data_IF_034978163841
#
_entry.id   IF_034978163841
#
_cell.length_a   1.000
_cell.length_b   1.000
_cell.length_c   1.000
_cell.angle_alpha   90.00
_cell.angle_beta   90.00
_cell.angle_gamma   90.00
#
_symmetry.space_group_name_H-M   'P 1'
#
loop_
_entity.id
_entity.type
_entity.pdbx_description
1 polymer ?
#
# COMPACT_ATOMS: atom_id res chain seq x y z
N UNK A 1 -55.67 12.55 -30.56
CA UNK A 1 -54.65 11.16 -30.72
C UNK A 1 -53.62 11.61 -31.33
N UNK A 2 -52.45 12.33 -31.22
CA UNK A 2 -51.07 12.30 -31.51
C UNK A 2 -50.20 13.02 -30.43
N UNK A 3 -49.47 12.12 -29.86
CA UNK A 3 -47.94 12.50 -29.63
C UNK A 3 -47.63 11.35 -29.28
N UNK A 4 -46.46 10.29 -30.47
CA UNK A 4 -46.01 9.15 -30.45
C UNK A 4 -45.06 9.21 -31.09
N UNK A 5 -44.37 10.52 -31.50
CA UNK A 5 -43.98 10.09 -32.97
C UNK A 5 -42.51 10.46 -32.89
N UNK A 6 -42.18 11.12 -31.38
CA UNK A 6 -40.63 11.64 -31.76
C UNK A 6 -39.60 10.73 -30.86
N UNK A 7 -39.99 9.51 -30.17
CA UNK A 7 -38.59 8.96 -29.91
C UNK A 7 -37.84 7.51 -30.31
N UNK A 8 -38.40 7.70 -31.57
CA UNK A 8 -37.31 6.61 -32.31
C UNK A 8 -36.13 6.88 -33.18
N UNK A 9 -36.11 8.29 -33.24
CA UNK A 9 -35.54 8.79 -33.92
C UNK A 9 -33.92 9.21 -33.53
N UNK A 10 -34.18 9.19 -32.31
CA UNK A 10 -32.84 9.82 -30.85
C UNK A 10 -32.08 8.56 -30.84
N UNK A 11 -32.36 7.26 -30.89
CA UNK A 11 -31.08 6.26 -30.58
C UNK A 11 -31.11 5.50 -31.87
N UNK A 12 -31.12 6.44 -33.01
CA UNK A 12 -30.30 5.90 -34.20
C UNK A 12 -29.01 6.71 -34.81
N UNK A 13 -29.14 7.66 -34.23
CA UNK A 13 -27.96 8.74 -34.39
C UNK A 13 -26.71 8.35 -33.59
N UNK A 14 -27.34 7.80 -32.01
CA UNK A 14 -25.84 7.81 -31.02
C UNK A 14 -24.89 6.76 -31.66
N UNK A 15 -25.70 5.43 -32.18
CA UNK A 15 -24.96 4.24 -32.76
C UNK A 15 -23.32 4.32 -33.41
N UNK A 16 -23.31 5.82 -34.65
CA UNK A 16 -22.77 5.30 -35.59
C UNK A 16 -21.31 6.11 -35.42
N UNK A 17 -21.20 6.19 -34.07
CA UNK A 17 -19.72 6.86 -34.03
C UNK A 17 -18.52 6.44 -32.80
N UNK A 18 -18.59 5.20 -33.42
CA UNK A 18 -17.23 4.81 -32.48
C UNK A 18 -16.85 3.68 -33.29
N UNK A 19 -16.37 3.46 -34.99
CA UNK A 19 -15.49 2.69 -35.60
C UNK A 19 -14.00 3.62 -36.02
N UNK A 20 -13.23 3.69 -34.77
CA UNK A 20 -12.12 4.71 -35.01
C UNK A 20 -10.86 3.24 -35.33
N UNK A 21 -10.02 3.43 -36.38
CA UNK A 21 -9.36 2.77 -36.92
C UNK A 21 -8.37 2.28 -36.40
N UNK A 22 -7.47 0.77 -36.23
CA UNK A 22 -6.32 0.47 -36.49
C UNK A 22 -5.19 1.43 -36.76
N UNK A 23 -4.20 1.25 -35.75
CA UNK A 23 -2.82 1.86 -36.33
C UNK A 23 -1.60 1.00 -35.38
N UNK A 24 -1.72 -0.39 -36.69
CA UNK A 24 -0.63 -1.29 -36.16
C UNK A 24 0.56 -0.76 -36.83
N UNK A 25 1.60 -0.46 -35.92
CA UNK A 25 2.86 -0.13 -36.70
C UNK A 25 3.87 -1.27 -36.89
N UNK A 26 4.32 -1.70 -37.67
CA UNK A 26 5.05 -2.61 -37.88
C UNK A 26 6.74 -2.25 -37.29
N UNK A 27 6.56 -3.28 -36.12
CA UNK A 27 7.83 -3.36 -35.41
C UNK A 27 9.20 -3.52 -35.56
N UNK A 28 9.66 -3.79 -37.12
CA UNK A 28 11.02 -3.62 -37.68
C UNK A 28 12.29 -3.76 -36.59
N UNK A 29 11.95 -4.99 -36.22
CA UNK A 29 13.08 -4.97 -35.09
C UNK A 29 14.22 -5.42 -35.38
N UNK A 30 15.41 -4.83 -35.71
CA UNK A 30 16.75 -5.25 -36.08
C UNK A 30 17.38 -6.97 -35.40
N UNK A 31 17.47 -7.65 -36.34
CA UNK A 31 17.67 -8.45 -35.98
C UNK A 31 19.19 -8.62 -35.29
N UNK A 32 19.93 -8.38 -34.47
CA UNK A 32 21.06 -8.29 -33.92
C UNK A 32 21.12 -10.14 -33.66
N UNK A 33 21.56 -10.74 -35.01
CA UNK A 33 22.46 -12.09 -34.58
C UNK A 33 23.47 -11.53 -33.26
N UNK A 34 23.38 -12.12 -32.08
CA UNK A 34 23.91 -13.29 -31.29
C UNK A 34 24.55 -14.48 -31.24
N UNK A 35 25.74 -14.69 -31.68
CA UNK A 35 26.08 -15.90 -31.94
C UNK A 35 25.83 -17.15 -30.67
N UNK A 36 25.30 -17.83 -30.99
CA UNK A 36 25.43 -19.27 -30.11
C UNK A 36 26.82 -19.25 -29.34
N UNK A 37 26.30 -19.89 -27.96
CA UNK A 37 27.18 -20.59 -27.17
C UNK A 37 27.92 -19.97 -26.03
N UNK A 38 28.21 -20.21 -25.28
CA UNK A 38 28.22 -21.00 -23.89
C UNK A 38 27.69 -21.45 -23.45
N UNK A 39 27.43 -22.61 -23.35
CA UNK A 39 26.65 -23.33 -22.02
C UNK A 39 27.39 -23.70 -21.16
N UNK A 40 27.34 -22.98 -19.42
CA UNK A 40 27.80 -23.40 -18.58
C UNK A 40 26.71 -23.31 -17.72
N UNK A 41 26.60 -24.43 -17.19
CA UNK A 41 26.44 -25.09 -15.25
C UNK A 41 24.66 -24.16 -15.36
N UNK A 42 23.88 -25.17 -15.17
CA UNK A 42 22.78 -25.12 -14.21
C UNK A 42 23.41 -24.61 -13.23
N UNK A 43 23.11 -23.04 -12.33
CA UNK A 43 23.50 -22.46 -11.63
C UNK A 43 21.92 -23.08 -10.53
N UNK A 44 21.85 -24.15 -9.26
CA UNK A 44 20.94 -24.66 -8.58
C UNK A 44 20.56 -23.15 -7.84
N UNK A 45 19.39 -23.01 -8.17
CA UNK A 45 18.85 -21.95 -7.45
C UNK A 45 18.39 -22.14 -5.89
N UNK A 46 19.03 -22.16 -5.56
CA UNK A 46 19.25 -21.15 -3.93
C UNK A 46 20.25 -20.09 -4.22
N UNK A 47 19.59 -19.12 -4.39
CA UNK A 47 19.88 -17.80 -4.27
C UNK A 47 18.96 -17.61 -2.20
N UNK A 48 20.15 -18.19 -1.65
CA UNK A 48 20.02 -17.71 -0.51
C UNK A 48 19.99 -16.06 -0.54
N UNK A 49 18.71 -15.95 -0.24
CA UNK A 49 18.03 -14.91 0.35
C UNK A 49 18.76 -14.07 1.49
N UNK A 50 19.63 -13.27 0.79
CA UNK A 50 21.00 -12.04 1.88
C UNK A 50 19.54 -11.43 2.14
N UNK A 51 19.43 -11.87 3.64
CA UNK A 51 18.77 -10.81 4.72
C UNK A 51 19.26 -9.62 5.13
N UNK A 52 19.59 -8.75 3.94
CA UNK A 52 19.68 -7.55 3.95
C UNK A 52 18.80 -6.94 5.17
N UNK A 53 18.58 -6.86 6.20
CA UNK A 53 17.85 -6.64 7.33
C UNK A 53 16.77 -6.40 6.62
N UNK A 54 15.82 -6.66 6.37
CA UNK A 54 14.59 -6.87 6.00
C UNK A 54 13.74 -5.87 6.98
N UNK A 55 13.44 -5.28 6.99
CA UNK A 55 12.55 -4.08 7.71
C UNK A 55 11.24 -3.97 7.81
N UNK A 56 10.73 -3.97 8.63
CA UNK A 56 8.89 -3.34 8.74
C UNK A 56 8.40 -2.12 9.33
N UNK A 57 7.05 -1.56 9.07
CA UNK A 57 6.56 -0.86 10.21
C UNK A 57 5.78 -1.41 10.76
N UNK A 58 5.66 -1.00 12.02
CA UNK A 58 4.27 -1.61 13.29
C UNK A 58 4.28 -0.59 13.77
N UNK A 59 2.55 -0.53 14.41
CA UNK A 59 1.98 0.50 15.05
C UNK A 59 1.16 0.39 16.10
N UNK A 60 0.87 1.77 16.70
CA UNK A 60 -0.09 1.37 17.49
C UNK A 60 -0.65 2.39 18.05
N UNK A 61 -2.18 2.64 18.31
CA UNK A 61 -3.02 3.65 17.69
C UNK A 61 -2.54 4.64 19.24
N UNK A 62 -2.38 5.71 19.10
CA UNK A 62 -1.93 7.02 20.03
C UNK A 62 -2.72 7.24 21.18
N UNK A 63 -4.09 6.61 21.27
CA UNK A 63 -4.84 6.71 22.54
C UNK A 63 -5.60 7.97 22.34
N UNK A 64 -5.59 8.73 21.33
CA UNK A 64 -6.31 10.01 21.07
C UNK A 64 -7.60 9.48 20.48
N UNK A 65 -8.43 10.29 21.01
CA UNK A 65 -10.35 10.21 20.84
C UNK A 65 -10.95 11.62 20.13
N UNK A 66 -11.93 11.24 19.65
CA UNK A 66 -12.40 12.81 19.30
C UNK A 66 -12.96 13.10 20.06
N UNK A 67 -12.98 14.81 20.28
CA UNK A 67 -13.19 16.21 20.69
C UNK A 67 -12.25 15.87 22.31
N UNK A 68 -11.42 15.61 21.82
CA UNK A 68 -10.05 15.53 22.81
C UNK A 68 -10.09 14.83 24.18
N UNK A 69 -11.09 13.41 24.15
CA UNK A 69 -11.25 12.79 25.74
C UNK A 69 -10.15 12.18 25.95
N UNK A 70 -9.12 11.57 24.59
CA UNK A 70 -8.52 10.83 25.22
C UNK A 70 -7.23 11.04 25.60
N UNK A 71 -6.07 10.15 25.68
CA UNK A 71 -4.81 10.77 26.72
C UNK A 71 -3.99 10.09 25.32
N UNK A 72 -3.69 10.88 24.65
CA UNK A 72 -2.72 10.40 23.09
C UNK A 72 -0.90 10.65 23.96
N UNK A 73 -0.65 9.45 23.43
CA UNK A 73 0.87 9.49 24.15
C UNK A 73 1.78 9.67 22.99
N UNK A 74 2.63 10.39 22.79
CA UNK A 74 3.41 10.57 21.97
C UNK A 74 4.40 9.11 21.09
N UNK A 75 5.11 9.63 20.45
CA UNK A 75 5.86 8.54 20.07
C UNK A 75 6.86 7.77 20.40
N UNK A 76 7.80 8.31 21.08
CA UNK A 76 8.98 8.52 22.03
C UNK A 76 8.68 7.97 23.48
N UNK A 77 7.27 7.90 23.89
CA UNK A 77 6.94 7.28 25.16
C UNK A 77 6.30 6.30 25.16
N UNK A 78 5.54 6.01 23.87
CA UNK A 78 4.99 4.84 23.15
C UNK A 78 5.99 3.77 23.15
N UNK A 79 6.89 4.37 22.67
CA UNK A 79 8.39 3.45 22.08
C UNK A 79 9.27 2.92 22.92
N UNK A 80 8.97 3.34 24.44
CA UNK A 80 9.59 2.14 25.47
C UNK A 80 9.01 0.97 25.61
N UNK A 81 7.46 0.22 24.64
CA UNK A 81 6.77 -0.43 25.07
C UNK A 81 7.26 -1.78 24.20
N UNK A 82 8.28 -0.80 23.61
CA UNK A 82 9.02 -2.20 22.13
C UNK A 82 10.35 -2.71 22.96
N UNK A 83 10.81 -1.98 24.43
CA UNK A 83 12.00 -2.36 25.20
C UNK A 83 12.58 -3.60 24.42
N UNK A 84 13.88 -3.64 24.38
CA UNK A 84 14.60 -4.50 23.59
C UNK A 84 14.71 -4.86 22.10
N UNK A 85 13.79 -3.96 21.63
CA UNK A 85 13.89 -3.95 20.15
C UNK A 85 14.39 -2.48 19.69
N UNK A 86 15.61 -2.62 18.34
CA UNK A 86 15.80 -1.16 17.58
C UNK A 86 14.60 -0.54 17.07
N UNK A 87 15.01 0.27 17.03
CA UNK A 87 13.67 1.47 16.40
C UNK A 87 14.51 1.89 15.75
N UNK A 88 14.57 2.03 14.31
CA UNK A 88 15.66 3.08 13.39
C UNK A 88 14.74 4.70 12.73
N UNK A 89 13.31 4.36 13.19
CA UNK A 89 12.43 5.67 12.79
C UNK A 89 11.02 5.73 13.66
N UNK A 90 10.67 6.62 14.36
CA UNK A 90 9.91 6.98 14.73
C UNK A 90 8.56 7.60 14.12
N UNK A 91 7.58 7.59 13.91
CA UNK A 91 6.60 8.45 13.43
C UNK A 91 5.25 8.48 13.74
N UNK A 92 4.65 9.78 14.27
CA UNK A 92 2.93 9.40 14.29
C UNK A 92 2.24 10.03 13.32
N UNK A 93 0.95 9.07 12.76
CA UNK A 93 0.82 9.69 11.84
C UNK A 93 -0.97 8.61 11.72
N UNK A 94 -1.97 9.56 11.08
CA UNK A 94 -2.94 8.99 10.87
C UNK A 94 -3.14 8.01 9.66
N UNK A 95 -4.23 7.00 10.12
CA UNK A 95 -4.38 5.84 9.47
C UNK A 95 -4.65 5.62 7.59
N UNK A 96 -5.52 7.06 7.77
CA UNK A 96 -6.27 7.83 6.87
C UNK A 96 -7.73 6.62 6.06
N UNK A 97 -8.06 6.28 7.37
CA UNK A 97 -9.56 5.31 6.89
C UNK A 97 -10.33 6.84 7.72
N UNK A 98 -11.87 6.18 7.49
CA UNK A 98 -13.40 6.53 8.09
C UNK A 98 -13.26 6.07 9.49
N UNK A 99 -12.70 7.13 10.62
CA UNK A 99 -13.36 6.70 11.96
C UNK A 99 -14.77 7.08 12.16
N UNK A 100 -15.42 6.70 13.28
CA UNK A 100 -16.54 7.40 13.87
C UNK A 100 -16.29 8.77 14.23
N UNK A 101 -17.39 9.62 13.81
CA UNK A 101 -17.07 10.98 14.51
C UNK A 101 -17.73 11.54 15.64
N UNK A 102 -18.25 10.19 16.44
CA UNK A 102 -18.87 10.26 18.06
C UNK A 102 -17.51 11.05 18.78
N UNK A 103 -18.18 11.83 20.16
CA UNK A 103 -16.99 11.98 20.74
C UNK A 103 -16.58 10.93 21.75
N UNK A 104 -15.36 10.39 22.21
CA UNK A 104 -14.87 9.47 22.98
C UNK A 104 -14.26 8.45 21.98
N UNK A 105 -14.58 8.31 20.55
CA UNK A 105 -14.19 7.39 19.55
C UNK A 105 -12.78 7.56 19.39
N UNK A 106 -12.26 6.78 18.92
CA UNK A 106 -10.65 6.43 18.07
C UNK A 106 -10.83 7.76 17.04
N UNK A 107 -9.86 8.78 16.92
CA UNK A 107 -9.17 9.52 15.48
C UNK A 107 -8.54 8.53 15.03
N UNK A 108 -8.18 6.97 14.47
CA UNK A 108 -7.30 6.78 13.45
C UNK A 108 -5.38 7.01 13.98
N UNK A 109 -5.68 8.14 14.47
CA UNK A 109 -3.75 8.17 14.88
C UNK A 109 -2.91 7.49 15.49
N UNK A 110 -1.84 7.39 14.66
CA UNK A 110 -1.32 5.53 15.25
C UNK A 110 0.49 6.40 15.49
N UNK A 111 1.29 5.94 16.19
CA UNK A 111 2.64 5.63 16.52
C UNK A 111 2.87 4.59 15.88
N UNK A 112 3.81 4.89 14.94
CA UNK A 112 4.82 3.67 13.49
C UNK A 112 6.24 3.93 13.79
N UNK A 113 6.70 2.66 13.88
CA UNK A 113 8.15 2.36 14.09
C UNK A 113 8.73 1.03 12.97
N UNK A 114 9.69 1.66 12.69
CA UNK A 114 10.41 1.20 11.88
C UNK A 114 11.36 -0.11 12.30
N UNK A 115 11.21 -1.28 12.71
CA UNK A 115 11.81 -2.38 12.99
C UNK A 115 12.42 -2.99 12.21
N UNK A 116 13.70 -4.52 12.84
CA UNK A 116 13.73 -5.49 12.37
C UNK A 116 12.77 -6.34 12.28
N UNK A 117 12.33 -6.39 11.16
CA UNK A 117 11.10 -8.22 10.58
C UNK A 117 11.44 -8.88 11.83
N UNK A 118 12.92 -9.73 12.28
CA UNK A 118 12.96 -10.34 12.90
C UNK A 118 12.50 -10.18 14.48
N UNK A 119 12.19 -8.96 14.81
CA UNK A 119 11.72 -8.69 16.22
C UNK A 119 9.69 -8.69 15.67
N UNK A 120 9.32 -8.67 14.16
CA UNK A 120 8.33 -8.78 14.59
C UNK A 120 6.71 -9.28 15.52
N UNK A 121 7.14 -10.45 15.88
CA UNK A 121 6.25 -11.29 16.69
C UNK A 121 6.36 -11.27 18.32
N UNK A 122 7.93 -10.24 18.47
CA UNK A 122 7.70 -9.27 20.11
C UNK A 122 7.24 -8.50 20.07
N UNK A 123 7.14 -7.49 19.00
CA UNK A 123 5.97 -6.22 18.62
C UNK A 123 4.73 -7.07 18.86
N UNK A 124 4.14 -7.79 18.40
CA UNK A 124 3.00 -7.95 18.28
C UNK A 124 2.25 -8.47 19.74
N UNK A 125 3.35 -9.36 20.51
CA UNK A 125 2.86 -9.81 21.75
C UNK A 125 2.63 -8.71 22.93
N UNK A 126 3.52 -7.52 22.24
CA UNK A 126 3.45 -6.01 22.76
C UNK A 126 2.24 -4.91 22.33
N UNK A 127 1.06 -5.81 21.57
CA UNK A 127 -0.52 -5.14 21.35
C UNK A 127 0.24 -4.29 20.19
N UNK A 128 1.58 -4.28 19.03
CA UNK A 128 1.63 -3.43 18.26
C UNK A 128 0.61 -4.36 16.59
N UNK A 129 0.94 -3.96 15.95
CA UNK A 129 0.33 -4.35 14.34
C UNK A 129 1.32 -4.23 13.66
N UNK A 130 1.34 -5.00 12.29
CA UNK A 130 1.72 -3.82 10.91
C UNK A 130 1.13 -3.43 10.69
N UNK A 131 2.06 -2.20 9.62
CA UNK A 131 1.10 -1.52 9.13
C UNK A 131 1.20 -1.47 8.03
N UNK A 132 -0.30 -1.21 7.39
CA UNK A 132 -0.96 -1.44 5.64
C UNK A 132 -1.71 -0.65 5.97
N UNK A 133 -1.48 0.75 5.89
CA UNK A 133 -2.64 1.70 5.37
C UNK A 133 -2.34 2.36 4.15
N UNK A 134 -0.85 2.92 4.20
CA UNK A 134 -0.07 3.43 3.02
C UNK A 134 0.96 3.64 2.54
N UNK A 135 1.88 3.59 2.75
CA UNK A 135 3.58 4.06 2.09
C UNK A 135 3.78 5.21 3.32
N UNK A 136 4.65 4.67 3.82
CA UNK A 136 5.73 5.68 4.44
C UNK A 136 7.06 6.37 4.17
N UNK A 137 6.88 7.64 3.36
CA UNK A 137 8.39 8.02 3.08
C UNK A 137 9.41 8.29 4.61
#
# INVERSE_FOLDING_TARGET
>A
MALGLKFQFVVLIFVSMFVGACSQKPCRGVELKKPLLRKSEVFDTTVKKDYSQERLWVYKYDGSQQCRMGKPLPPEIMQEQLSGIEVYKSISVNDGLMHITSCGSPTGQANVYWIDKKNKEKALERGFKEWQFRELK
#
